data_IF_808784404676
#
_entry.id   IF_808784404676
#
_cell.length_a   1.000
_cell.length_b   1.000
_cell.length_c   1.000
_cell.angle_alpha   90.00
_cell.angle_beta   90.00
_cell.angle_gamma   90.00
#
_symmetry.space_group_name_H-M   'P 1'
#
loop_
_entity.id
_entity.type
_entity.pdbx_description
1 polymer ?
#
# COMPACT_ATOMS: atom_id res chain seq x y z
N UNK A 1 9.61 -21.07 -11.06
CA UNK A 1 8.05 -20.09 -11.23
C UNK A 1 8.10 -18.99 -12.03
N UNK A 2 7.41 -18.89 -13.01
CA UNK A 2 7.52 -17.67 -13.91
C UNK A 2 7.05 -16.71 -13.48
N UNK A 3 5.94 -16.97 -12.58
CA UNK A 3 5.06 -15.99 -11.73
C UNK A 3 5.58 -14.90 -10.97
N UNK A 4 7.06 -15.06 -10.80
CA UNK A 4 7.84 -14.19 -10.02
C UNK A 4 8.83 -13.82 -10.70
N UNK A 5 8.83 -13.71 -11.99
CA UNK A 5 9.86 -12.86 -13.14
C UNK A 5 8.87 -11.41 -13.21
N UNK A 6 7.61 -11.41 -12.56
CA UNK A 6 7.03 -10.25 -12.84
C UNK A 6 7.80 -9.03 -12.05
N UNK A 7 8.18 -8.85 -10.91
CA UNK A 7 9.30 -7.93 -10.14
C UNK A 7 10.32 -7.08 -11.32
N UNK A 8 10.36 -7.70 -12.94
CA UNK A 8 11.27 -7.25 -13.60
C UNK A 8 10.36 -6.52 -14.16
N UNK A 9 8.92 -6.83 -14.58
CA UNK A 9 8.39 -6.36 -15.82
C UNK A 9 6.94 -5.29 -14.62
N UNK A 10 6.48 -4.71 -15.84
CA UNK A 10 4.82 -4.31 -15.35
C UNK A 10 3.65 -5.36 -14.66
N UNK A 11 3.23 -4.96 -13.89
CA UNK A 11 2.26 -6.12 -13.63
C UNK A 11 2.68 -6.45 -12.48
N UNK A 12 3.92 -6.22 -11.74
CA UNK A 12 4.61 -6.92 -10.66
C UNK A 12 3.79 -6.67 -9.32
N UNK A 13 4.32 -7.64 -8.35
CA UNK A 13 4.06 -7.29 -7.16
C UNK A 13 4.69 -7.03 -6.20
N UNK A 14 4.19 -5.81 -5.59
CA UNK A 14 5.04 -5.38 -4.89
C UNK A 14 4.34 -5.29 -3.02
N UNK A 15 5.59 -5.17 -1.64
CA UNK A 15 5.42 -5.07 -0.96
C UNK A 15 5.76 -3.61 -0.23
N UNK A 16 4.36 -2.83 0.77
CA UNK A 16 4.65 -1.41 0.66
C UNK A 16 4.78 -1.24 2.62
N UNK A 17 5.34 0.01 3.22
CA UNK A 17 5.42 0.42 4.13
C UNK A 17 5.38 1.45 3.91
N UNK A 18 4.32 2.31 4.55
CA UNK A 18 3.66 3.50 4.35
C UNK A 18 3.65 3.90 5.92
N UNK A 19 4.09 5.40 6.22
CA UNK A 19 3.93 5.41 7.57
C UNK A 19 3.57 7.40 7.54
N UNK A 20 2.74 7.12 8.74
CA UNK A 20 2.17 8.90 8.84
C UNK A 20 3.73 9.97 9.67
N UNK A 21 3.74 10.85 9.86
CA UNK A 21 4.93 11.47 10.16
C UNK A 21 4.94 11.57 12.00
N UNK A 22 3.81 11.67 12.17
CA UNK A 22 3.45 11.47 14.00
C UNK A 22 3.59 10.23 14.06
N UNK A 23 4.58 9.17 14.56
CA UNK A 23 5.14 8.32 14.97
C UNK A 23 4.41 7.49 16.09
N UNK A 24 3.68 8.90 16.79
CA UNK A 24 2.76 8.53 18.00
C UNK A 24 1.24 8.59 17.75
N UNK A 25 1.10 8.74 16.49
CA UNK A 25 -0.41 9.32 15.89
C UNK A 25 -1.18 7.96 15.93
N UNK A 26 -1.98 7.56 16.23
CA UNK A 26 -3.43 6.46 16.08
C UNK A 26 -4.22 6.92 15.07
N UNK A 27 -4.22 7.96 13.96
CA UNK A 27 -5.00 8.25 12.90
C UNK A 27 -5.51 7.10 12.04
N UNK A 28 -4.80 6.29 12.25
CA UNK A 28 -4.70 4.95 10.77
C UNK A 28 -5.66 3.98 11.47
N UNK A 29 -5.93 3.90 12.58
CA UNK A 29 -7.33 2.45 13.88
C UNK A 29 -8.22 3.58 13.55
N UNK A 30 -7.99 4.86 14.41
CA UNK A 30 -9.22 5.46 14.52
C UNK A 30 -10.36 5.95 12.95
N UNK A 31 -9.04 5.89 12.28
CA UNK A 31 -10.01 6.53 10.87
C UNK A 31 -10.14 5.21 9.82
N UNK A 32 -9.78 3.91 9.96
CA UNK A 32 -10.17 2.88 9.78
C UNK A 32 -10.77 2.33 8.49
N UNK A 33 -11.78 2.77 8.55
CA UNK A 33 -12.98 3.23 7.33
C UNK A 33 -13.03 4.50 6.85
N UNK A 34 -12.79 5.27 6.88
CA UNK A 34 -11.56 6.41 6.06
C UNK A 34 -10.85 5.50 5.10
N UNK A 35 -10.01 5.03 5.59
CA UNK A 35 -8.70 4.08 5.00
C UNK A 35 -9.33 3.44 4.04
N UNK A 36 -10.33 2.96 4.48
CA UNK A 36 -10.62 1.65 3.41
C UNK A 36 -11.26 2.47 2.71
N UNK A 37 -12.35 3.27 2.26
CA UNK A 37 -12.59 3.95 1.58
C UNK A 37 -11.49 4.78 0.45
N UNK A 38 -10.94 5.17 0.93
CA UNK A 38 -9.67 6.12 0.10
C UNK A 38 -9.08 5.00 -0.64
N UNK A 39 -8.85 3.71 -0.09
CA UNK A 39 -8.19 2.82 -1.31
C UNK A 39 -9.24 2.57 -2.30
N UNK A 40 -10.48 2.22 -1.86
CA UNK A 40 -11.54 1.88 -2.46
C UNK A 40 -11.83 2.43 -3.57
N UNK A 41 -12.14 4.06 -3.61
CA UNK A 41 -11.77 4.78 -4.52
C UNK A 41 -10.89 5.16 -5.64
N UNK A 42 -9.81 4.78 -5.14
CA UNK A 42 -8.68 4.93 -6.12
C UNK A 42 -8.65 3.31 -6.48
N UNK A 43 -8.83 2.24 -6.11
CA UNK A 43 -8.99 1.02 -6.80
C UNK A 43 -10.04 0.71 -7.66
N UNK A 44 -11.52 1.73 -7.83
CA UNK A 44 -12.10 1.93 -8.22
C UNK A 44 -11.73 2.30 -10.17
N UNK A 45 -11.30 3.51 -9.88
CA UNK A 45 -10.76 4.43 -10.83
C UNK A 45 -9.20 3.59 -11.49
N UNK A 46 -8.50 3.04 -10.69
CA UNK A 46 -7.44 2.49 -11.06
C UNK A 46 -7.26 1.40 -10.61
N UNK A 47 -7.87 0.03 -11.30
CA UNK A 47 -7.72 -1.56 -10.22
C UNK A 47 -6.58 -1.66 -9.99
N UNK A 48 -6.19 -2.33 -8.70
CA UNK A 48 -5.21 -3.05 -8.76
C UNK A 48 -5.48 -4.30 -7.42
N UNK A 49 -4.92 -5.63 -7.43
CA UNK A 49 -5.13 -6.27 -6.25
C UNK A 49 -4.20 -5.90 -5.06
N UNK A 50 -5.16 -6.19 -4.06
CA UNK A 50 -4.84 -6.59 -2.66
C UNK A 50 -4.57 -7.40 -1.96
N UNK A 51 -3.09 -8.23 -1.90
CA UNK A 51 -2.66 -9.75 -1.83
C UNK A 51 -3.06 -9.60 -0.24
N UNK A 52 -2.50 -8.59 0.91
CA UNK A 52 -2.32 -8.50 1.67
C UNK A 52 -2.64 -6.88 2.61
N UNK A 53 -2.47 -6.73 3.76
CA UNK A 53 -3.03 -5.97 4.32
C UNK A 53 -2.94 -5.64 5.90
N UNK A 54 -2.43 -5.11 6.44
CA UNK A 54 -2.13 -5.06 8.02
C UNK A 54 -2.16 -3.42 8.11
N UNK A 55 -2.91 -2.50 8.70
CA UNK A 55 -2.86 -1.62 9.29
C UNK A 55 -2.75 -1.21 11.05
N UNK A 56 -1.53 -0.73 11.38
CA UNK A 56 -1.33 -0.60 12.49
C UNK A 56 -1.69 1.28 12.71
N UNK A 57 -1.41 1.53 14.06
CA UNK A 57 -2.01 3.12 14.23
C UNK A 57 -1.52 4.47 13.25
N UNK A 58 0.24 4.41 13.19
CA UNK A 58 0.53 5.23 12.55
C UNK A 58 1.54 4.76 11.21
N UNK A 59 1.33 3.26 10.74
CA UNK A 59 1.59 2.85 9.65
C UNK A 59 0.96 1.62 9.28
N UNK A 60 1.34 1.67 7.75
CA UNK A 60 0.69 -0.20 7.44
C UNK A 60 1.52 -0.55 6.05
N UNK A 61 1.41 -1.85 6.15
CA UNK A 61 2.27 -2.38 5.20
C UNK A 61 1.03 -3.60 4.26
N UNK A 62 1.41 -3.10 2.87
CA UNK A 62 0.73 -4.24 2.02
C UNK A 62 1.37 -4.68 1.15
N UNK A 63 0.20 -5.63 0.56
CA UNK A 63 0.99 -6.58 -1.24
C UNK A 63 0.17 -6.25 -1.94
N UNK A 64 0.23 -5.63 -3.23
CA UNK A 64 -0.12 -5.10 -4.26
C UNK A 64 0.16 -5.84 -5.59
N UNK A 65 -0.76 -6.62 -6.35
CA UNK A 65 -0.42 -7.25 -7.47
C UNK A 65 -0.78 -6.19 -8.47
N UNK A 66 -0.56 -5.49 -9.25
CA UNK A 66 -0.62 -4.01 -10.39
C UNK A 66 -0.99 -5.17 -11.63
N UNK A 67 -1.91 -4.37 -12.27
CA UNK A 67 -2.19 -4.99 -13.37
C UNK A 67 -1.02 -5.04 -14.64
N UNK A 68 -1.28 -6.22 -15.74
CA UNK A 68 -0.48 -6.18 -16.78
C UNK A 68 0.22 -4.88 -17.39
N UNK A 69 1.08 -4.61 -17.46
CA UNK A 69 1.71 -3.75 -18.13
C UNK A 69 1.49 -1.88 -17.53
N UNK A 70 1.57 -2.44 -16.34
CA UNK A 70 1.29 -1.38 -14.91
C UNK A 70 2.18 -1.22 -13.54
N UNK A 71 2.79 -0.43 -13.94
CA UNK A 71 3.77 0.14 -12.49
C UNK A 71 3.10 0.83 -11.74
N UNK A 72 2.69 1.46 -12.08
CA UNK A 72 2.20 3.25 -11.12
C UNK A 72 1.86 2.77 -9.73
N UNK A 73 2.25 2.15 -9.00
CA UNK A 73 2.06 2.32 -7.42
C UNK A 73 2.18 3.65 -6.94
N UNK A 74 2.96 4.81 -7.38
CA UNK A 74 3.25 5.84 -7.02
C UNK A 74 1.68 6.68 -7.06
N UNK A 75 1.32 6.88 -8.42
CA UNK A 75 0.42 7.90 -8.33
C UNK A 75 -1.24 7.08 -7.29
N UNK A 76 -1.06 6.14 -7.58
CA UNK A 76 -2.32 5.18 -6.72
C UNK A 76 -1.82 5.71 -5.24
N UNK A 77 -0.77 5.09 -4.62
CA UNK A 77 -0.36 5.64 -3.22
C UNK A 77 -0.70 7.16 -2.68
N UNK A 78 -0.02 8.38 -3.92
CA UNK A 78 -0.26 9.79 -3.47
C UNK A 78 -1.84 10.10 -3.74
N UNK A 79 -2.93 9.43 -4.45
CA UNK A 79 -3.96 9.65 -4.48
C UNK A 79 -5.03 8.98 -3.27
N UNK A 80 -4.40 7.88 -2.50
CA UNK A 80 -4.75 7.21 -1.39
C UNK A 80 -4.45 7.86 -0.13
N UNK A 81 -3.06 8.78 0.01
CA UNK A 81 -2.76 9.60 0.98
C UNK A 81 -3.59 10.95 0.97
N UNK A 82 -3.53 11.47 -0.25
CA UNK A 82 -4.50 13.00 -0.64
C UNK A 82 -6.07 12.56 0.05
N UNK A 83 -6.60 11.70 -0.55
CA UNK A 83 -8.03 11.40 -0.41
C UNK A 83 -8.11 11.27 1.32
N UNK A 84 -7.32 10.52 2.00
CA UNK A 84 -7.12 10.33 3.27
C UNK A 84 -6.98 11.60 4.45
N UNK A 85 -5.93 12.23 3.72
CA UNK A 85 -5.50 13.53 4.74
C UNK A 85 -6.58 14.91 4.39
N UNK A 86 -7.14 14.49 3.44
CA UNK A 86 -7.83 16.34 2.81
C UNK A 86 -9.31 15.59 3.77
N UNK A 87 -9.73 14.75 3.79
CA UNK A 87 -11.12 14.60 4.38
C UNK A 87 -10.89 14.36 5.76
N UNK A 88 -9.28 14.41 6.53
CA UNK A 88 -8.65 14.49 7.79
C UNK A 88 -8.95 15.43 8.15
N UNK A 89 -8.70 16.50 7.11
CA UNK A 89 -8.17 17.68 6.98
C UNK A 89 -7.12 18.25 8.28
N UNK A 90 -6.25 16.98 8.13
CA UNK A 90 -4.84 17.14 8.77
C UNK A 90 -3.53 17.17 7.77
N UNK A 91 -2.97 18.33 7.24
CA UNK A 91 -1.74 18.16 6.27
C UNK A 91 -0.68 18.86 6.83
N UNK A 92 0.76 18.48 6.78
CA UNK A 92 0.77 17.16 6.30
C UNK A 92 0.79 16.21 7.28
N UNK A 93 0.13 14.94 6.94
CA UNK A 93 -0.07 13.73 7.88
C UNK A 93 0.75 12.57 7.53
N UNK A 94 1.29 12.74 6.23
CA UNK A 94 2.01 11.49 5.89
C UNK A 94 3.43 11.71 5.49
N UNK A 95 4.83 10.50 6.00
CA UNK A 95 6.02 10.49 5.19
C UNK A 95 5.59 11.38 3.88
N UNK A 96 6.59 12.24 3.31
CA UNK A 96 6.31 12.28 1.91
C UNK A 96 6.77 10.96 1.39
N UNK A 97 7.69 9.83 1.40
CA UNK A 97 7.89 8.68 0.95
C UNK A 97 7.79 7.36 1.75
N UNK A 98 7.32 6.34 1.18
CA UNK A 98 7.08 5.34 1.74
C UNK A 98 8.10 4.21 1.06
N UNK A 99 8.27 3.26 1.74
CA UNK A 99 9.14 2.22 1.44
C UNK A 99 8.05 1.44 0.46
N UNK A 100 8.98 0.44 -0.84
CA UNK A 100 8.55 -0.54 -1.65
C UNK A 100 9.66 -1.48 -1.90
N UNK A 101 9.13 -2.61 -1.81
CA UNK A 101 9.85 -4.07 -2.44
C UNK A 101 9.22 -4.27 -3.25
N UNK A 102 9.56 -4.54 -4.60
CA UNK A 102 9.84 -5.47 -5.75
C UNK A 102 9.60 -7.45 -4.92
N UNK A 103 8.57 -7.79 -5.02
CA UNK A 103 8.54 -9.64 -4.52
C UNK A 103 8.97 -10.04 -5.75
N UNK A 104 10.05 -10.97 -5.36
CA UNK A 104 11.04 -11.68 -6.70
C UNK A 104 10.58 -12.59 -6.59
N UNK A 105 10.02 -13.65 -6.11
CA UNK A 105 9.83 -14.86 -6.34
C UNK A 105 8.86 -15.49 -5.23
N UNK A 106 8.80 -16.89 -5.21
CA UNK A 106 7.45 -17.26 -4.19
C UNK A 106 7.98 -17.32 -2.79
N UNK A 107 9.63 -17.44 -2.34
CA UNK A 107 10.00 -17.79 -0.89
C UNK A 107 9.98 -15.90 -0.57
N UNK A 108 10.31 -14.81 -1.75
CA UNK A 108 10.09 -13.90 -1.08
C UNK A 108 8.86 -13.38 -0.57
N UNK A 109 7.87 -13.69 -1.61
CA UNK A 109 6.18 -13.37 -1.42
C UNK A 109 5.81 -14.06 -0.14
N UNK A 110 5.99 -15.09 0.19
CA UNK A 110 5.76 -15.84 1.72
C UNK A 110 5.78 -15.11 2.29
N UNK A 111 7.43 -14.69 2.74
CA UNK A 111 8.09 -13.90 3.93
C UNK A 111 7.11 -13.14 3.92
N UNK A 112 6.80 -12.05 3.21
CA UNK A 112 6.48 -11.04 3.27
C UNK A 112 4.76 -11.29 3.59
N UNK A 113 4.32 -11.94 3.51
CA UNK A 113 2.77 -12.58 3.73
C UNK A 113 2.92 -13.07 5.25
N UNK A 114 3.66 -13.68 5.27
CA UNK A 114 3.82 -13.73 6.77
C UNK A 114 4.34 -12.24 7.95
N UNK A 115 5.26 -11.84 7.10
CA UNK A 115 5.46 -10.72 8.03
C UNK A 115 3.85 -9.53 8.17
N UNK A 116 3.29 -9.70 7.40
CA UNK A 116 2.03 -9.27 7.22
C UNK A 116 0.98 -10.06 8.34
N UNK A 117 1.01 -11.67 9.09
CA UNK A 117 -0.03 -11.50 9.51
C UNK A 117 0.64 -12.28 10.37
N UNK A 118 1.12 -11.75 10.89
CA UNK A 118 2.05 -12.52 12.57
C UNK A 118 1.60 -11.98 13.32
#
# INVERSE_FOLDING_TARGET
MVAYRRYYIKGGTWFFTVNLKDRRSMHLTENIELLRYSVAVVKQHRPFMIDAWVVLPEHLHCIWTLPHNDDDFSSRWRDIKGCFSRTLKRQPLWQPRFWEHAIRDEDDYRRHVDYIHI
#
